data_IF_045045336746
#
_entry.id   IF_045045336746
#
_cell.length_a   1.000
_cell.length_b   1.000
_cell.length_c   1.000
_cell.angle_alpha   90.00
_cell.angle_beta   90.00
_cell.angle_gamma   90.00
#
_symmetry.space_group_name_H-M   'P 1'
#
loop_
_entity.id
_entity.type
_entity.pdbx_description
1 polymer ?
#
# COMPACT_ATOMS: atom_id res chain seq x y z
N UNK A 1 8.20 -6.67 -6.10
CA UNK A 1 8.41 -8.07 -5.57
C UNK A 1 8.72 -8.97 -6.42
N UNK A 2 9.98 -9.56 -5.54
CA UNK A 2 10.90 -10.76 -6.57
C UNK A 2 10.54 -11.64 -5.83
N UNK A 3 10.39 -12.77 -6.92
CA UNK A 3 10.23 -13.95 -6.49
C UNK A 3 11.38 -14.84 -5.99
N UNK A 4 11.15 -15.65 -4.64
CA UNK A 4 11.87 -16.37 -4.08
C UNK A 4 11.17 -18.19 -4.45
N UNK A 5 12.26 -19.20 -3.79
CA UNK A 5 11.99 -20.53 -4.24
C UNK A 5 10.06 -20.71 -3.81
N UNK A 6 9.34 -20.37 -3.18
CA UNK A 6 8.03 -20.42 -2.31
C UNK A 6 7.22 -19.02 -2.19
N UNK A 7 7.92 -18.13 -2.13
CA UNK A 7 7.82 -16.97 -1.34
C UNK A 7 7.78 -15.58 -2.65
N UNK A 8 7.28 -14.48 -2.50
CA UNK A 8 7.47 -13.10 -2.89
C UNK A 8 8.30 -12.25 -1.87
N UNK A 9 9.58 -11.92 -2.20
CA UNK A 9 10.10 -10.64 -1.54
C UNK A 9 9.48 -9.18 -1.72
N UNK A 10 8.83 -9.06 -0.68
CA UNK A 10 8.17 -7.40 -0.93
C UNK A 10 8.94 -6.62 -0.73
N UNK A 11 8.86 -5.85 -1.76
CA UNK A 11 10.34 -4.20 -1.61
C UNK A 11 9.80 -2.82 -1.59
N UNK A 12 10.53 -2.22 -0.68
CA UNK A 12 9.57 -0.56 -0.86
C UNK A 12 11.11 -0.08 -1.80
N UNK A 13 10.52 0.76 -2.50
CA UNK A 13 10.99 1.37 -3.48
C UNK A 13 11.46 3.14 -2.35
N UNK A 14 12.55 3.01 -2.14
CA UNK A 14 13.24 4.01 -1.47
C UNK A 14 13.83 5.45 -1.96
N UNK A 15 14.48 4.68 -2.99
CA UNK A 15 14.61 5.83 -4.37
C UNK A 15 14.82 5.59 -5.87
N UNK A 16 15.51 6.47 -6.35
CA UNK A 16 14.76 6.23 -7.97
C UNK A 16 16.28 7.33 -8.17
N UNK A 17 17.53 7.07 -9.23
CA UNK A 17 18.32 7.57 -10.01
C UNK A 17 18.72 7.23 -11.22
N UNK A 18 19.21 8.10 -11.91
CA UNK A 18 19.32 7.94 -14.00
C UNK A 18 20.70 8.56 -13.77
N UNK A 19 21.58 7.60 -14.73
CA UNK A 19 22.96 7.57 -14.73
C UNK A 19 23.29 7.88 -16.02
N UNK A 20 23.31 8.89 -16.76
CA UNK A 20 23.60 9.26 -17.93
C UNK A 20 25.35 8.43 -18.54
N UNK A 21 25.62 7.81 -19.52
CA UNK A 21 26.47 6.70 -19.39
C UNK A 21 27.46 7.75 -21.10
N UNK A 22 26.70 8.43 -21.25
CA UNK A 22 26.96 9.42 -22.43
C UNK A 22 28.10 10.03 -22.48
N UNK A 23 29.58 9.94 -23.14
CA UNK A 23 30.94 10.56 -22.58
C UNK A 23 30.42 12.03 -22.69
N UNK A 24 31.24 12.65 -21.53
CA UNK A 24 31.13 14.68 -21.28
C UNK A 24 31.90 14.93 -22.89
N UNK A 25 32.33 13.88 -23.87
CA UNK A 25 32.97 15.19 -25.09
C UNK A 25 31.98 14.93 -26.23
N UNK A 26 30.45 15.63 -26.43
CA UNK A 26 29.99 15.69 -27.47
C UNK A 26 29.66 17.45 -27.72
N UNK A 27 30.21 18.15 -28.75
CA UNK A 27 30.13 19.62 -28.58
C UNK A 27 28.34 19.86 -29.93
N UNK A 28 27.74 18.97 -29.19
CA UNK A 28 26.45 19.00 -29.77
C UNK A 28 25.39 19.73 -29.09
N UNK A 29 24.30 20.54 -29.69
CA UNK A 29 22.77 20.58 -28.95
C UNK A 29 21.91 19.81 -28.78
N UNK A 30 22.00 18.34 -28.97
CA UNK A 30 21.11 17.76 -28.55
C UNK A 30 21.23 16.60 -27.72
N UNK A 31 20.58 16.85 -26.50
CA UNK A 31 20.89 15.80 -25.51
C UNK A 31 20.17 14.63 -25.66
N UNK A 32 20.44 13.81 -25.95
CA UNK A 32 20.33 12.14 -26.41
C UNK A 32 20.44 11.66 -25.25
N UNK A 33 19.31 11.01 -24.29
CA UNK A 33 19.02 10.67 -22.86
C UNK A 33 18.87 9.19 -23.47
N UNK A 34 18.99 8.38 -24.42
CA UNK A 34 18.93 7.22 -25.35
C UNK A 34 19.50 6.13 -24.30
N UNK A 35 20.64 6.32 -23.35
CA UNK A 35 21.45 5.72 -23.17
C UNK A 35 21.56 6.17 -21.58
N UNK A 36 20.19 6.48 -21.04
CA UNK A 36 20.82 6.92 -19.43
C UNK A 36 20.42 5.29 -19.14
N UNK A 37 21.04 4.90 -18.00
CA UNK A 37 20.36 4.00 -17.30
C UNK A 37 19.65 4.63 -15.53
N UNK A 38 18.46 3.69 -15.75
CA UNK A 38 17.53 4.08 -14.17
C UNK A 38 18.41 3.05 -12.83
N UNK A 39 18.54 3.56 -12.06
CA UNK A 39 18.20 2.42 -11.22
C UNK A 39 17.38 2.68 -10.00
N UNK A 40 16.57 1.52 -8.83
CA UNK A 40 16.04 1.70 -7.96
C UNK A 40 16.83 1.28 -6.74
N UNK A 41 17.15 1.96 -6.15
CA UNK A 41 17.25 1.54 -4.50
C UNK A 41 15.75 0.95 -3.67
N UNK A 42 16.26 -0.37 -3.21
CA UNK A 42 14.79 -0.96 -2.76
C UNK A 42 14.99 -1.63 -1.12
N UNK A 43 13.94 -1.29 -0.56
CA UNK A 43 14.65 -1.83 0.83
C UNK A 43 13.52 -3.07 0.67
N UNK A 44 14.09 -4.36 1.74
CA UNK A 44 13.18 -5.68 1.84
C UNK A 44 11.97 -5.34 3.00
N UNK A 45 11.10 -5.24 3.10
CA UNK A 45 10.05 -5.07 4.17
C UNK A 45 9.51 -6.37 4.32
N UNK A 46 9.56 -7.56 3.77
CA UNK A 46 8.63 -8.39 4.32
C UNK A 46 8.67 -9.50 2.87
N UNK A 47 8.02 -11.15 3.21
CA UNK A 47 7.62 -11.69 2.95
C UNK A 47 5.78 -12.38 2.43
N UNK A 48 5.92 -12.83 1.48
CA UNK A 48 4.39 -12.96 0.86
C UNK A 48 4.21 -13.98 0.22
N UNK A 49 3.69 -15.58 0.72
CA UNK A 49 3.74 -17.18 0.10
C UNK A 49 2.94 -16.85 -0.94
N UNK A 50 3.43 -17.61 -1.94
CA UNK A 50 2.97 -17.89 -3.87
C UNK A 50 1.70 -18.21 -3.42
N UNK A 51 1.53 -19.36 -2.73
CA UNK A 51 0.45 -20.18 -2.88
C UNK A 51 -0.47 -19.59 -1.76
N UNK A 52 -1.26 -18.77 -1.22
CA UNK A 52 -2.86 -17.70 -0.29
C UNK A 52 -1.62 -17.89 0.64
N UNK A 53 -2.11 -17.29 1.57
CA UNK A 53 -1.63 -16.55 3.06
C UNK A 53 -1.38 -15.19 2.57
N UNK A 54 -1.31 -14.96 4.26
CA UNK A 54 -0.63 -12.84 4.57
C UNK A 54 0.83 -13.24 4.36
N UNK A 55 0.60 -11.46 4.21
CA UNK A 55 1.81 -10.76 3.91
C UNK A 55 2.64 -11.45 5.42
N UNK A 56 3.53 -11.28 5.28
CA UNK A 56 4.57 -11.13 7.02
C UNK A 56 5.83 -9.81 6.93
N UNK A 57 5.98 -9.26 7.77
CA UNK A 57 6.94 -7.98 8.01
C UNK A 57 7.95 -9.13 8.00
N UNK A 58 9.31 -8.94 7.26
CA UNK A 58 10.83 -9.69 7.69
C UNK A 58 10.92 -10.32 6.66
N UNK A 59 11.91 -10.81 6.11
CA UNK A 59 12.80 -11.48 5.22
C UNK A 59 13.72 -12.28 5.81
N UNK A 60 13.75 -13.70 5.47
CA UNK A 60 14.16 -14.71 5.81
C UNK A 60 15.16 -14.72 4.80
N UNK A 61 15.48 -14.50 3.78
CA UNK A 61 16.27 -14.48 2.68
C UNK A 61 16.39 -13.45 1.64
N UNK A 62 17.46 -12.88 1.27
CA UNK A 62 17.60 -11.95 0.41
C UNK A 62 17.09 -12.28 -1.07
N UNK A 63 16.57 -11.24 -1.82
CA UNK A 63 16.51 -11.89 -3.28
C UNK A 63 17.56 -12.06 -4.05
N UNK A 64 18.02 -13.41 -5.12
CA UNK A 64 18.87 -13.60 -5.45
C UNK A 64 19.43 -12.43 -6.94
N UNK A 65 20.66 -12.34 -6.88
CA UNK A 65 20.89 -11.61 -8.22
C UNK A 65 20.14 -11.79 -9.29
N UNK A 66 19.71 -10.59 -10.31
CA UNK A 66 19.10 -10.96 -11.29
C UNK A 66 18.13 -11.55 -12.16
N UNK A 67 17.49 -11.67 -10.51
CA UNK A 67 15.74 -11.91 -10.28
C UNK A 67 15.14 -10.84 -10.74
N UNK A 68 14.11 -11.32 -11.25
CA UNK A 68 12.92 -10.23 -12.12
C UNK A 68 12.36 -9.32 -10.80
N UNK A 69 12.40 -8.26 -10.83
CA UNK A 69 11.32 -7.35 -10.12
C UNK A 69 9.98 -6.94 -10.57
N UNK A 70 8.92 -7.66 -9.96
CA UNK A 70 7.84 -7.98 -10.71
C UNK A 70 7.21 -6.42 -10.11
N UNK A 71 6.41 -5.48 -10.66
CA UNK A 71 5.38 -4.63 -10.16
C UNK A 71 3.70 -5.34 -9.36
N UNK A 72 3.65 -4.28 -8.06
CA UNK A 72 2.35 -5.14 -7.39
C UNK A 72 0.86 -4.70 -7.71
N UNK A 73 0.59 -5.90 -8.03
CA UNK A 73 -1.20 -5.64 -8.51
C UNK A 73 -1.96 -5.11 -7.38
N UNK A 74 -3.01 -4.98 -7.71
CA UNK A 74 -4.30 -4.75 -6.21
C UNK A 74 -4.31 -5.71 -5.55
N UNK A 75 -4.79 -6.98 -5.75
CA UNK A 75 -4.50 -8.44 -4.94
C UNK A 75 -3.22 -8.36 -3.92
N UNK A 76 -2.47 -7.91 -4.71
CA UNK A 76 -0.93 -8.14 -3.87
C UNK A 76 -1.26 -7.00 -2.12
N UNK A 77 -1.74 -5.64 -3.33
CA UNK A 77 -1.79 -4.77 -2.04
C UNK A 77 -2.85 -5.21 -1.14
N UNK A 78 -3.58 -6.02 -1.31
CA UNK A 78 -4.91 -6.11 -0.39
C UNK A 78 -4.41 -6.91 0.22
N UNK A 79 -3.67 -8.09 -0.09
CA UNK A 79 -3.13 -9.12 0.49
C UNK A 79 -2.19 -8.58 1.46
N UNK A 80 -1.24 -7.60 1.07
CA UNK A 80 0.10 -6.92 1.62
C UNK A 80 -0.30 -5.98 3.19
N UNK A 81 -1.86 -5.19 2.86
CA UNK A 81 -2.04 -4.57 3.61
C UNK A 81 -2.80 -5.72 5.02
N UNK A 82 -3.44 -6.66 4.24
CA UNK A 82 -4.29 -7.38 5.24
C UNK A 82 -5.82 -6.81 5.29
N UNK A 83 -6.43 -6.11 4.00
CA UNK A 83 -7.70 -5.39 3.78
C UNK A 83 -8.54 -6.25 3.02
N UNK A 84 -8.75 -7.74 3.10
CA UNK A 84 -9.48 -8.36 1.99
C UNK A 84 -10.64 -9.08 2.95
N UNK A 85 -10.84 -8.40 4.34
CA UNK A 85 -12.34 -9.17 5.15
C UNK A 85 -13.25 -8.66 5.15
N UNK A 86 -14.41 -9.31 4.34
CA UNK A 86 -15.73 -8.87 4.23
C UNK A 86 -16.49 -8.30 5.63
N UNK A 87 -17.24 -7.79 5.39
CA UNK A 87 -18.50 -7.11 6.28
C UNK A 87 -18.85 -8.19 7.13
N UNK A 88 -19.00 -8.19 8.16
CA UNK A 88 -20.27 -9.58 8.95
C UNK A 88 -21.60 -8.54 9.03
N UNK A 89 -22.30 -9.80 8.93
CA UNK A 89 -23.54 -9.71 8.47
C UNK A 89 -24.33 -9.87 10.27
N UNK A 90 -24.64 -8.86 10.59
CA UNK A 90 -24.86 -8.49 12.03
C UNK A 90 -26.93 -8.35 12.44
N UNK A 91 -27.39 -8.86 13.19
CA UNK A 91 -29.05 -8.89 13.56
C UNK A 91 -28.79 -8.24 15.08
N UNK A 92 -29.01 -6.67 14.61
CA UNK A 92 -29.68 -6.31 16.27
C UNK A 92 -30.09 -5.75 16.63
N UNK A 93 -31.04 -5.94 17.33
CA UNK A 93 -32.67 -4.91 18.19
C UNK A 93 -32.24 -3.49 18.24
N UNK A 94 -33.14 -2.38 17.46
CA UNK A 94 -33.01 -1.17 17.85
C UNK A 94 -33.56 -0.82 19.25
N UNK A 95 -33.86 0.28 19.10
CA UNK A 95 -34.08 1.15 20.55
C UNK A 95 -36.08 0.78 20.85
N UNK A 96 -36.29 0.61 19.24
CA UNK A 96 -38.15 0.31 19.20
C UNK A 96 -37.96 -1.56 19.37
N UNK A 97 -37.33 -2.42 19.67
CA UNK A 97 -37.40 -3.84 19.71
C UNK A 97 -37.62 -4.54 18.29
N UNK A 98 -37.15 -3.98 17.57
CA UNK A 98 -37.37 -4.39 15.83
C UNK A 98 -35.93 -4.96 15.82
N UNK A 99 -35.55 -5.67 14.85
CA UNK A 99 -34.79 -6.76 14.48
C UNK A 99 -34.16 -5.68 12.87
N UNK A 100 -32.90 -5.45 13.32
CA UNK A 100 -32.18 -4.54 12.17
C UNK A 100 -31.69 -5.82 11.56
N UNK A 101 -31.51 -6.35 10.37
CA UNK A 101 -29.87 -6.65 9.57
C UNK A 101 -29.13 -5.63 9.20
N UNK A 102 -27.88 -5.22 9.78
CA UNK A 102 -26.99 -4.66 9.56
C UNK A 102 -25.64 -5.22 9.31
N UNK A 103 -24.54 -4.89 8.16
CA UNK A 103 -22.85 -4.68 8.28
C UNK A 103 -22.22 -4.10 8.98
N UNK A 104 -21.05 -4.88 9.67
CA UNK A 104 -20.12 -4.37 10.50
C UNK A 104 -18.60 -4.38 9.44
N UNK A 105 -18.17 -3.74 9.18
CA UNK A 105 -17.25 -3.24 8.38
C UNK A 105 -16.01 -3.57 9.08
N UNK A 106 -14.67 -4.45 8.68
CA UNK A 106 -13.74 -4.68 9.35
C UNK A 106 -12.76 -3.79 8.41
N UNK A 107 -13.06 -2.66 7.41
CA UNK A 107 -12.10 -2.00 7.20
C UNK A 107 -12.96 -0.66 6.34
N UNK A 108 -12.14 0.45 6.64
CA UNK A 108 -12.67 1.55 6.04
C UNK A 108 -11.56 2.19 4.98
N UNK A 109 -12.63 2.90 3.94
CA UNK A 109 -11.09 3.52 2.86
C UNK A 109 -11.20 5.04 3.59
N UNK A 110 -9.75 5.24 3.51
CA UNK A 110 -9.06 6.10 3.94
C UNK A 110 -8.68 7.14 2.78
N UNK A 111 -8.83 7.31 1.78
CA UNK A 111 -8.28 7.40 0.34
C UNK A 111 -8.00 6.80 -0.64
N UNK A 112 -7.64 7.27 -2.05
CA UNK A 112 -7.15 6.42 -3.17
C UNK A 112 -5.55 7.19 -3.04
N UNK A 113 -4.70 6.00 -3.36
CA UNK A 113 -3.66 5.96 -3.72
C UNK A 113 -2.73 6.84 -4.90
N UNK A 114 -2.10 7.66 -4.13
CA UNK A 114 -1.09 9.12 -5.14
C UNK A 114 -0.21 7.75 -6.49
N UNK A 115 0.37 6.52 -6.07
CA UNK A 115 0.67 5.58 -6.49
C UNK A 115 0.15 4.59 -7.58
N UNK A 116 -0.58 3.72 -6.85
CA UNK A 116 -1.16 2.72 -7.71
C UNK A 116 -2.53 3.08 -8.16
N UNK A 117 -2.97 3.36 -9.60
CA UNK A 117 -4.11 3.97 -9.81
C UNK A 117 -5.34 3.40 -9.75
N UNK A 118 -6.11 4.41 -8.84
CA UNK A 118 -7.15 3.97 -8.67
C UNK A 118 -7.41 3.06 -7.27
N UNK A 119 -6.46 2.89 -6.68
CA UNK A 119 -6.44 2.07 -5.49
C UNK A 119 -7.23 2.36 -4.38
N UNK A 120 -7.79 2.08 -3.89
CA UNK A 120 -8.76 2.89 -2.55
C UNK A 120 -8.01 2.10 -1.73
N UNK A 121 -6.81 2.73 -0.60
CA UNK A 121 -6.51 2.73 0.37
C UNK A 121 -7.59 2.49 1.89
N UNK A 122 -7.44 1.34 2.14
CA UNK A 122 -8.22 0.80 3.46
C UNK A 122 -7.92 0.62 4.80
N UNK A 123 -7.75 1.14 5.89
CA UNK A 123 -7.49 0.42 7.05
C UNK A 123 -8.37 -0.53 7.97
N UNK A 124 -7.60 -0.97 8.68
CA UNK A 124 -8.61 -1.89 9.65
C UNK A 124 -8.93 -1.22 11.19
N UNK A 125 -10.08 -1.28 10.63
CA UNK A 125 -11.22 -0.77 11.90
C UNK A 125 -10.67 -0.65 13.39
N UNK A 126 -10.43 -1.95 13.64
CA UNK A 126 -10.03 -2.15 14.80
C UNK A 126 -8.39 -1.97 14.93
N UNK A 127 -7.51 -2.24 14.22
CA UNK A 127 -6.51 -1.76 14.26
C UNK A 127 -6.29 -0.10 14.63
N UNK A 128 -7.34 0.63 13.73
CA UNK A 128 -7.09 2.19 13.74
C UNK A 128 -7.53 2.29 15.02
N UNK A 129 -8.65 2.06 15.46
CA UNK A 129 -9.39 2.58 16.85
C UNK A 129 -9.21 1.88 18.03
N UNK A 130 -8.73 0.46 18.11
CA UNK A 130 -8.67 -0.25 19.41
C UNK A 130 -7.39 0.53 19.68
N UNK A 131 -6.58 1.27 19.39
CA UNK A 131 -4.82 1.92 19.69
C UNK A 131 -5.37 3.25 19.99
N UNK A 132 -3.91 4.11 20.23
CA UNK A 132 -4.15 5.29 19.95
C UNK A 132 -3.51 5.74 18.63
N UNK A 133 -4.09 6.98 17.83
CA UNK A 133 -3.56 7.52 16.36
C UNK A 133 -3.32 9.21 16.77
N UNK A 134 -2.35 9.38 15.77
CA UNK A 134 -1.95 10.80 15.65
C UNK A 134 -1.96 10.90 14.25
N UNK A 135 -2.41 12.38 14.08
CA UNK A 135 -2.58 12.70 12.01
C UNK A 135 -1.28 14.15 12.75
N UNK A 136 -0.46 14.11 12.08
CA UNK A 136 0.91 15.05 11.61
C UNK A 136 1.08 15.58 10.75
N UNK A 137 1.31 16.98 10.69
CA UNK A 137 1.68 17.76 9.46
C UNK A 137 1.82 18.87 9.49
N UNK A 138 2.22 19.51 8.94
CA UNK A 138 2.28 21.32 8.74
C UNK A 138 0.89 21.56 8.61
N UNK A 139 1.09 23.57 8.55
CA UNK A 139 -0.21 24.12 8.43
C UNK A 139 -0.82 23.91 6.90
N UNK A 140 -1.73 23.70 6.70
CA UNK A 140 -2.26 23.67 5.22
C UNK A 140 -2.05 21.98 4.39
N UNK A 141 -1.23 20.87 5.17
CA UNK A 141 -1.53 19.92 4.72
C UNK A 141 -2.57 19.04 5.16
N UNK A 142 -3.73 19.33 5.47
CA UNK A 142 -4.98 18.47 5.32
C UNK A 142 -5.27 17.81 6.51
N UNK A 143 -4.79 18.06 7.95
CA UNK A 143 -4.61 17.19 8.89
C UNK A 143 -6.28 17.18 9.50
N UNK A 144 -6.95 18.69 9.37
CA UNK A 144 -8.68 18.45 10.09
C UNK A 144 -9.69 17.89 8.45
N UNK A 145 -8.87 17.89 7.71
CA UNK A 145 -9.75 16.83 6.42
C UNK A 145 -9.36 15.60 6.31
N UNK A 146 -8.21 14.99 6.84
CA UNK A 146 -7.97 13.88 7.27
C UNK A 146 -8.90 13.38 8.12
N UNK A 147 -9.09 14.09 9.56
CA UNK A 147 -9.84 13.62 10.83
C UNK A 147 -11.50 13.45 10.24
N UNK A 148 -11.51 14.64 9.48
CA UNK A 148 -13.11 14.74 9.12
C UNK A 148 -13.69 13.25 7.96
N UNK A 149 -12.89 13.11 7.17
CA UNK A 149 -12.83 11.91 6.20
C UNK A 149 -13.03 10.48 7.01
N UNK A 150 -11.97 10.05 8.12
CA UNK A 150 -12.06 9.24 8.60
C UNK A 150 -13.48 9.21 9.63
N UNK A 151 -14.05 10.07 10.42
CA UNK A 151 -15.40 10.12 10.94
C UNK A 151 -16.39 10.24 9.54
N UNK A 152 -16.54 10.77 8.62
CA UNK A 152 -17.35 10.40 7.66
C UNK A 152 -17.26 9.00 6.94
N UNK A 153 -16.08 8.14 6.96
CA UNK A 153 -16.06 6.99 6.04
C UNK A 153 -16.90 5.85 7.51
N UNK A 154 -16.29 6.06 8.86
CA UNK A 154 -17.32 4.89 9.95
C UNK A 154 -18.66 5.35 10.12
N UNK A 155 -19.13 7.01 9.99
CA UNK A 155 -20.44 6.86 10.79
C UNK A 155 -21.56 7.68 9.44
N UNK A 156 -20.95 8.02 8.54
CA UNK A 156 -22.01 8.72 7.48
C UNK A 156 -22.28 8.57 6.22
N UNK A 157 -21.98 7.00 6.09
CA UNK A 157 -21.62 6.12 5.42
C UNK A 157 -23.68 5.50 4.36
#
# INVERSE_FOLDING_TARGET
MVPTQSEYVVLEVISLREKDFSPAYGNGPEMDKATAAKFLDVVPVGSMPVQGGSFKFGVSTFPPLYADALYARDEDLDRIFNVEQPADRQTKIDAEGAAKEGTVPHTIEIGTSAVFKDYPVKAQLDALFGGHIAVLGNTGSGKSCTVASIFQSVFMK
#
